data_IF_804411204827
#
_entry.id   IF_804411204827
#
_cell.length_a   1.000
_cell.length_b   1.000
_cell.length_c   1.000
_cell.angle_alpha   90.00
_cell.angle_beta   90.00
_cell.angle_gamma   90.00
#
_symmetry.space_group_name_H-M   'P 1'
#
loop_
_entity.id
_entity.type
_entity.pdbx_description
1 polymer ?
#
# COMPACT_ATOMS: atom_id res chain seq x y z
N UNK A 1 -4.69 -7.22 16.12
CA UNK A 1 -3.49 -8.17 16.25
C UNK A 1 -3.18 -8.12 17.98
N UNK A 2 -2.19 -7.99 18.08
CA UNK A 2 -1.81 -8.11 19.84
C UNK A 2 -1.43 -7.02 20.72
N UNK A 3 -1.28 -5.90 19.36
CA UNK A 3 -0.70 -4.89 19.83
C UNK A 3 -1.05 -4.33 19.19
N UNK A 4 -1.42 -2.28 19.49
CA UNK A 4 -2.16 -1.30 18.85
C UNK A 4 -0.72 -0.07 18.53
N UNK A 5 -0.84 0.71 17.58
CA UNK A 5 0.04 1.52 17.07
C UNK A 5 0.17 2.74 18.20
N UNK A 6 -0.29 3.21 19.07
CA UNK A 6 -0.30 3.78 20.48
C UNK A 6 0.24 2.91 21.41
N UNK A 7 0.10 1.43 21.89
CA UNK A 7 1.33 0.84 22.32
C UNK A 7 2.24 1.19 22.07
N UNK A 8 2.99 0.51 21.03
CA UNK A 8 3.87 0.50 19.90
C UNK A 8 4.67 2.00 20.23
N UNK A 9 4.33 2.96 20.01
CA UNK A 9 5.10 4.17 20.26
C UNK A 9 5.16 4.54 21.73
N UNK A 10 4.13 3.76 22.79
CA UNK A 10 4.20 4.00 23.82
C UNK A 10 5.24 3.46 24.31
N UNK A 11 5.97 2.01 23.68
CA UNK A 11 6.84 0.87 23.86
C UNK A 11 8.62 1.64 23.61
N UNK A 12 8.16 2.28 22.63
CA UNK A 12 9.30 2.31 21.60
C UNK A 12 9.19 4.41 21.55
N UNK A 13 9.57 5.06 22.77
CA UNK A 13 9.71 6.50 22.54
C UNK A 13 10.47 7.22 21.44
N UNK A 14 11.27 6.17 21.03
CA UNK A 14 12.69 6.95 20.28
C UNK A 14 12.69 5.94 18.78
N UNK A 15 13.04 5.90 17.54
CA UNK A 15 12.74 5.27 16.97
C UNK A 15 11.68 5.04 15.80
N UNK A 16 10.45 4.83 16.34
CA UNK A 16 9.47 4.92 15.55
C UNK A 16 8.94 6.54 14.44
N UNK A 17 9.56 5.94 13.36
CA UNK A 17 9.17 6.70 11.95
C UNK A 17 7.38 7.44 12.04
N UNK A 18 6.85 7.68 12.10
CA UNK A 18 5.71 8.42 12.33
C UNK A 18 5.04 9.38 11.03
N UNK A 19 4.57 8.69 10.53
CA UNK A 19 4.48 9.20 8.29
C UNK A 19 3.24 10.11 9.29
N UNK A 20 3.55 11.51 8.23
CA UNK A 20 2.53 12.82 9.13
C UNK A 20 1.39 12.56 7.73
N UNK A 21 1.01 11.72 6.82
CA UNK A 21 -0.13 11.31 5.96
C UNK A 21 -1.63 11.10 6.77
N UNK A 22 -1.84 11.92 6.51
CA UNK A 22 -3.79 11.57 6.41
C UNK A 22 -4.16 10.58 5.92
N UNK A 23 -3.82 9.37 5.58
CA UNK A 23 -5.07 8.30 5.25
C UNK A 23 -6.28 8.36 5.32
N UNK A 24 -6.34 8.14 4.26
CA UNK A 24 -8.78 7.49 4.16
C UNK A 24 -8.78 6.82 4.31
N UNK A 25 -9.57 6.05 5.50
CA UNK A 25 -9.90 4.95 6.05
C UNK A 25 -10.71 4.14 4.82
N UNK A 26 -9.93 3.95 3.76
CA UNK A 26 -11.03 2.98 2.79
C UNK A 26 -10.14 1.19 2.96
N UNK A 27 -11.67 1.06 3.03
CA UNK A 27 -11.24 -0.41 3.45
C UNK A 27 -10.22 -0.93 4.18
N UNK A 28 -10.42 -0.19 5.59
CA UNK A 28 -9.10 -0.69 6.68
C UNK A 28 -9.72 -1.69 7.15
N UNK A 29 -8.29 -2.63 7.34
CA UNK A 29 -8.26 -3.60 7.77
C UNK A 29 -6.70 -3.54 8.53
N UNK A 30 -6.46 -3.81 9.83
CA UNK A 30 -5.01 -3.55 10.56
C UNK A 30 -3.97 -4.54 9.67
N UNK A 31 -3.15 -4.50 9.76
CA UNK A 31 -1.76 -4.97 9.03
C UNK A 31 -0.26 -4.79 9.30
N UNK A 32 0.29 -5.76 9.71
CA UNK A 32 1.93 -5.14 9.94
C UNK A 32 2.76 -6.70 9.79
N UNK A 33 3.76 -5.83 9.58
CA UNK A 33 4.81 -6.73 9.00
C UNK A 33 6.11 -6.22 8.35
N UNK A 34 7.14 -6.95 7.54
CA UNK A 34 8.27 -6.30 6.90
C UNK A 34 7.84 -5.13 5.86
N UNK A 35 8.54 -4.41 5.69
CA UNK A 35 7.83 -3.51 4.43
C UNK A 35 8.77 -3.32 2.83
N UNK A 36 8.58 -3.56 2.18
CA UNK A 36 8.74 -3.93 0.68
C UNK A 36 8.57 -2.35 0.04
N UNK A 37 8.88 -1.68 -1.06
CA UNK A 37 9.18 -0.28 -1.69
C UNK A 37 8.80 -0.41 -2.94
N UNK A 38 7.98 0.94 -3.35
CA UNK A 38 8.18 0.82 -4.90
C UNK A 38 7.66 2.50 -4.98
N UNK A 39 8.70 3.04 -5.25
CA UNK A 39 8.88 3.74 -6.27
C UNK A 39 7.85 4.63 -7.38
N UNK A 40 7.16 5.50 -7.41
CA UNK A 40 6.11 5.19 -9.01
C UNK A 40 5.95 6.92 -8.96
N UNK A 41 5.63 6.67 -10.82
CA UNK A 41 5.44 7.71 -11.34
C UNK A 41 4.03 7.53 -12.15
N UNK A 42 2.37 7.59 -11.43
CA UNK A 42 1.46 7.64 -12.20
C UNK A 42 1.24 6.29 -13.12
N UNK A 43 2.31 5.05 -12.52
CA UNK A 43 2.44 3.82 -13.21
C UNK A 43 2.53 2.99 -11.75
N UNK A 44 1.87 1.84 -12.44
CA UNK A 44 1.54 0.65 -11.31
C UNK A 44 1.83 -0.70 -12.05
N UNK A 45 3.23 -0.56 -13.13
CA UNK A 45 3.77 -2.38 -13.31
C UNK A 45 4.27 -2.42 -12.15
N UNK A 46 5.08 -2.09 -11.57
CA UNK A 46 5.93 -2.20 -10.44
C UNK A 46 5.11 -3.37 -9.50
N UNK A 47 4.20 -2.31 -9.02
CA UNK A 47 3.22 -2.74 -8.34
C UNK A 47 2.36 -4.32 -8.55
N UNK A 48 2.33 -4.55 -9.83
CA UNK A 48 1.39 -5.52 -10.35
C UNK A 48 2.35 -6.79 -10.34
N UNK A 49 4.06 -6.84 -10.41
CA UNK A 49 4.88 -7.22 -10.21
C UNK A 49 4.86 -7.67 -9.07
N UNK A 50 5.19 -6.96 -7.67
CA UNK A 50 5.55 -6.82 -6.53
C UNK A 50 3.99 -8.39 -6.08
N UNK A 51 2.96 -7.44 -6.18
CA UNK A 51 1.80 -8.90 -5.74
C UNK A 51 1.95 -9.76 -6.24
N UNK A 52 2.40 -10.36 -7.22
CA UNK A 52 2.23 -11.67 -8.10
C UNK A 52 3.60 -11.99 -7.56
N UNK A 53 4.54 -12.08 -6.38
CA UNK A 53 5.42 -12.42 -5.79
C UNK A 53 4.88 -12.86 -4.38
N UNK A 54 5.22 -14.23 -3.98
CA UNK A 54 5.06 -14.42 -2.53
C UNK A 54 5.14 -13.30 -1.39
N UNK A 55 4.51 -12.47 -0.75
CA UNK A 55 3.93 -11.75 -0.03
C UNK A 55 5.04 -12.37 1.55
N UNK A 56 4.89 -13.15 2.27
CA UNK A 56 5.68 -13.99 2.98
C UNK A 56 5.07 -12.71 4.40
N UNK A 57 4.06 -12.40 4.00
CA UNK A 57 3.33 -11.42 5.65
C UNK A 57 4.23 -9.83 5.48
N UNK A 58 4.69 -9.46 4.56
CA UNK A 58 5.27 -8.39 3.85
C UNK A 58 4.12 -7.36 3.67
N UNK A 59 4.30 -6.33 3.85
CA UNK A 59 3.69 -4.85 3.79
C UNK A 59 4.03 -4.27 2.11
N UNK A 60 3.42 -3.96 1.30
CA UNK A 60 3.52 -3.27 0.35
C UNK A 60 3.76 -1.77 0.29
N UNK A 61 4.67 -0.94 0.66
CA UNK A 61 4.80 0.09 0.64
C UNK A 61 4.33 0.80 -1.13
N UNK A 62 3.82 1.70 -1.78
CA UNK A 62 3.65 2.34 -2.75
C UNK A 62 3.90 4.12 -2.91
N UNK A 63 4.94 4.43 -2.88
CA UNK A 63 5.16 5.81 -2.99
C UNK A 63 4.67 6.23 -4.31
N UNK A 64 3.85 7.04 -4.69
CA UNK A 64 2.88 7.69 -6.01
C UNK A 64 3.49 9.10 -5.72
N UNK A 65 3.96 9.27 -5.18
CA UNK A 65 4.65 10.73 -4.96
C UNK A 65 2.88 11.83 -4.73
N UNK A 66 2.04 11.62 -4.03
CA UNK A 66 0.93 11.79 -3.70
C UNK A 66 0.04 11.98 -5.14
N UNK A 67 0.31 11.59 -6.01
CA UNK A 67 -0.65 11.84 -7.26
C UNK A 67 -1.53 11.38 -7.17
N UNK A 68 -2.74 11.86 -6.58
CA UNK A 68 -4.48 11.50 -6.81
C UNK A 68 -5.04 11.29 -8.54
N UNK A 69 -4.22 11.38 -9.60
CA UNK A 69 -5.33 12.17 -11.13
C UNK A 69 -5.07 10.33 -11.22
N UNK A 70 -4.16 9.05 -10.73
CA UNK A 70 -4.36 8.10 -11.49
C UNK A 70 -4.39 7.26 -10.15
N UNK A 71 -5.14 6.09 -10.41
CA UNK A 71 -5.03 4.93 -9.43
C UNK A 71 -4.22 4.07 -9.22
N UNK A 72 -3.11 3.80 -8.32
CA UNK A 72 -2.00 2.59 -8.47
C UNK A 72 -2.37 1.10 -7.88
N UNK A 73 -3.74 1.08 -7.34
CA UNK A 73 -4.06 -0.38 -6.78
C UNK A 73 -5.74 -0.15 -7.11
N UNK A 74 -6.11 -1.17 -7.67
CA UNK A 74 -7.75 -1.73 -7.41
C UNK A 74 -7.91 -2.92 -7.24
N UNK A 75 -8.65 -3.63 -7.07
CA UNK A 75 -9.78 -4.85 -6.89
C UNK A 75 -8.94 -5.93 -6.94
N UNK A 76 -8.52 -6.38 -8.38
CA UNK A 76 -7.71 -7.09 -8.73
C UNK A 76 -6.43 -6.98 -8.34
N UNK A 77 -5.61 -6.14 -8.28
CA UNK A 77 -4.04 -5.88 -7.35
C UNK A 77 -4.48 -6.09 -6.31
N UNK A 78 -5.43 -6.27 -5.60
CA UNK A 78 -5.95 -6.29 -3.69
C UNK A 78 -5.85 -7.46 -3.82
N UNK A 79 -7.08 -8.47 -4.25
CA UNK A 79 -6.98 -9.41 -4.69
C UNK A 79 -5.73 -10.50 -4.79
N UNK A 80 -5.10 -10.14 -5.63
CA UNK A 80 -3.98 -10.97 -6.01
C UNK A 80 -3.21 -11.02 -5.30
N UNK A 81 -2.90 -9.86 -4.36
CA UNK A 81 -2.04 -9.43 -3.21
C UNK A 81 -2.38 -10.19 -1.64
N UNK A 82 -3.34 -10.71 -2.01
CA UNK A 82 -4.22 -10.84 -0.59
C UNK A 82 -4.22 -12.71 -0.94
N UNK A 83 -4.04 -12.81 -2.05
CA UNK A 83 -3.76 -14.43 -2.42
C UNK A 83 -2.45 -15.00 -2.22
N UNK A 84 -1.53 -13.82 -2.69
CA UNK A 84 -0.48 -14.20 -2.69
C UNK A 84 0.63 -14.06 -1.28
N UNK A 85 -0.16 -14.18 -0.34
CA UNK A 85 0.07 -13.80 1.46
C UNK A 85 0.77 -12.43 1.61
N UNK A 86 0.77 -11.53 0.88
CA UNK A 86 0.47 -10.06 1.47
C UNK A 86 -0.49 -9.71 2.82
N UNK A 87 0.70 -9.13 3.84
CA UNK A 87 -0.10 -8.33 4.92
C UNK A 87 -0.97 -7.58 4.83
N UNK A 88 -0.49 -6.54 3.79
CA UNK A 88 -1.56 -5.52 3.10
C UNK A 88 -0.88 -4.09 2.15
N UNK A 89 -1.21 -3.42 1.64
CA UNK A 89 -0.85 -2.25 0.99
C UNK A 89 -0.92 -0.42 1.39
N UNK A 90 -0.09 -0.03 1.28
CA UNK A 90 -0.09 1.47 1.59
C UNK A 90 0.04 2.00 0.63
N UNK A 91 -0.56 3.36 0.07
CA UNK A 91 -0.39 3.60 -1.17
C UNK A 91 -0.31 5.15 -1.01
N UNK A 92 0.91 5.60 -1.09
CA UNK A 92 0.82 7.34 -1.11
C UNK A 92 0.57 8.06 -2.11
N UNK A 93 -1.48 7.99 -2.77
CA UNK A 93 -1.51 8.39 -3.84
C UNK A 93 -3.06 8.09 -3.87
N UNK A 94 -3.74 7.26 -4.93
CA UNK A 94 -4.87 7.56 -5.07
C UNK A 94 -4.76 5.84 -5.60
N UNK A 95 -5.99 5.01 -5.39
CA UNK A 95 -6.44 3.91 -5.38
C UNK A 95 -8.26 3.80 -6.07
N UNK A 96 -8.73 2.39 -6.47
CA UNK A 96 -9.80 2.55 -7.18
C UNK A 96 -10.65 1.41 -6.91
N UNK A 97 -11.75 1.18 -6.82
CA UNK A 97 -12.66 0.02 -6.46
C UNK A 97 -13.01 -0.25 -4.93
N UNK A 98 -12.82 0.65 -4.36
CA UNK A 98 -12.78 0.56 -2.89
C UNK A 98 -13.98 0.01 -2.16
N UNK A 99 -15.14 -0.58 -2.86
CA UNK A 99 -16.65 -1.14 -2.32
C UNK A 99 -15.78 -2.66 -2.44
N UNK A 100 -15.16 -3.17 -3.53
CA UNK A 100 -15.10 -4.77 -3.37
C UNK A 100 -13.72 -4.60 -2.46
N UNK A 101 -12.62 -3.75 -2.31
CA UNK A 101 -11.69 -4.09 -1.87
C UNK A 101 -11.94 -3.87 -0.27
N UNK A 102 -13.11 -3.75 -0.11
CA UNK A 102 -13.51 -3.76 1.65
C UNK A 102 -13.68 -5.25 1.91
N UNK A 103 -14.18 -5.95 0.61
CA UNK A 103 -14.56 -7.33 0.77
C UNK A 103 -13.23 -8.50 0.81
N UNK A 104 -12.29 -7.81 0.82
CA UNK A 104 -10.73 -8.72 0.44
C UNK A 104 -10.43 -8.43 1.90
N UNK A 105 -9.69 -10.23 2.22
CA UNK A 105 -8.68 -10.60 2.98
C UNK A 105 -7.26 -9.68 2.99
N UNK A 106 -7.48 -8.72 2.92
CA UNK A 106 -5.80 -7.36 3.17
C UNK A 106 -6.41 -6.27 3.57
N UNK A 107 -5.04 -5.60 3.97
CA UNK A 107 -5.63 -3.61 4.62
C UNK A 107 -4.66 -3.48 3.68
N UNK A 108 -5.84 -2.36 3.28
CA UNK A 108 -5.42 -1.38 2.13
C UNK A 108 -5.25 0.27 2.68
N UNK A 109 -4.47 1.11 2.81
CA UNK A 109 -4.37 2.44 3.14
C UNK A 109 -4.26 2.91 2.07
N UNK A 110 -4.45 4.38 1.54
CA UNK A 110 -4.05 5.22 0.44
C UNK A 110 -5.10 6.77 0.74
N UNK A 111 -3.90 7.76 0.31
CA UNK A 111 -4.09 9.45 0.29
C UNK A 111 -5.92 9.42 -0.26
N UNK A 112 -6.31 9.06 -1.45
CA UNK A 112 -7.70 9.21 -1.91
C UNK A 112 -8.30 7.93 -3.11
N UNK A 113 -9.44 8.51 -3.77
CA UNK A 113 -9.81 7.52 -4.56
C UNK A 113 -9.87 7.85 -5.65
N UNK A 114 -9.44 7.44 -7.09
CA UNK A 114 -8.94 8.03 -8.86
C UNK A 114 -10.00 6.86 -9.53
N UNK A 115 -10.94 6.89 -10.75
CA UNK A 115 -11.63 5.80 -10.95
C UNK A 115 -10.26 5.94 -12.68
N UNK A 116 -9.57 6.65 -13.08
CA UNK A 116 -8.72 7.10 -13.90
C UNK A 116 -7.39 5.62 -13.43
N UNK A 117 -7.16 4.70 -14.17
CA UNK A 117 -6.15 3.39 -14.28
C UNK A 117 -5.11 4.26 -14.92
N UNK A 118 -4.08 3.90 -14.39
CA UNK A 118 -2.36 3.91 -15.08
C UNK A 118 -2.67 3.66 -16.16
N UNK A 119 -1.03 3.83 -17.03
CA UNK A 119 -0.88 2.86 -18.34
C UNK A 119 0.52 2.59 -17.63
N UNK A 120 0.27 1.23 -18.82
CA UNK A 120 1.30 0.35 -17.77
C UNK A 120 2.59 0.26 -19.06
N UNK A 121 3.71 1.39 -18.40
CA UNK A 121 5.17 1.60 -19.25
C UNK A 121 6.22 1.09 -18.85
N UNK A 122 6.01 -0.09 -17.47
CA UNK A 122 6.97 -0.73 -16.99
C UNK A 122 8.16 -0.01 -15.84
N UNK A 123 7.67 1.23 -15.79
CA UNK A 123 8.50 2.40 -14.99
C UNK A 123 8.29 2.28 -13.19
N UNK A 124 9.29 2.41 -12.70
CA UNK A 124 9.59 2.86 -11.31
C UNK A 124 10.56 2.02 -11.04
N UNK A 125 10.84 2.44 -9.35
CA UNK A 125 12.04 1.38 -8.85
C UNK A 125 11.38 0.86 -7.53
N UNK A 126 12.10 -0.48 -7.39
CA UNK A 126 11.71 -1.30 -6.24
C UNK A 126 12.94 -1.34 -4.75
N UNK A 127 12.12 -1.68 -3.61
CA UNK A 127 12.99 -2.21 -2.79
C UNK A 127 14.24 -0.99 -2.78
N UNK A 128 13.66 0.38 -2.75
CA UNK A 128 14.74 1.28 -2.70
C UNK A 128 14.69 2.06 -1.05
N UNK A 129 15.63 1.99 -0.37
CA UNK A 129 15.57 2.57 0.99
C UNK A 129 14.72 4.30 1.37
N UNK A 130 14.93 4.78 0.64
CA UNK A 130 14.11 6.22 0.92
C UNK A 130 13.01 6.22 -0.39
N UNK A 131 11.88 6.02 0.66
CA UNK A 131 10.57 6.37 -0.28
C UNK A 131 9.80 7.22 0.68
N UNK A 132 9.22 8.32 0.24
CA UNK A 132 8.17 9.65 1.29
C UNK A 132 8.03 9.13 2.62
#
# INVERSE_FOLDING_TARGET
MAFTTPDLSDAHPVGPRIWAFSFVPLAPRESCGPVSTIACDADNSRVAEAVAEPGNGRVLLVDGQGALHRSLLGDRLAQLASDNGWAGVVVIGAIRDVEVIDGIDIGVQALGVCPVKTDKQGVGDRDIPDVA
#
